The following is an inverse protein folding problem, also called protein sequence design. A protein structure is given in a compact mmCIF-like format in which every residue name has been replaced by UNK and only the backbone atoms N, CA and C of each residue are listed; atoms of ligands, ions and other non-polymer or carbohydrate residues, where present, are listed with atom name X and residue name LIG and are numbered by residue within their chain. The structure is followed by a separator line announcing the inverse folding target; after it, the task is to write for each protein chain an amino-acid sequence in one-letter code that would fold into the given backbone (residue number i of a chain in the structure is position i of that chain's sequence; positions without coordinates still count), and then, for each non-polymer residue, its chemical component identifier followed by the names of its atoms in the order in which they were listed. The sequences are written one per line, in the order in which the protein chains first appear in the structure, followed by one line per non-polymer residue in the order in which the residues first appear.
data_IF_312562340352
#
_entry.id   IF_312562340352
#
_cell.length_a   1.000
_cell.length_b   1.000
_cell.length_c   1.000
_cell.angle_alpha   90.00
_cell.angle_beta   90.00
_cell.angle_gamma   90.00
#
_symmetry.space_group_name_H-M   'P 1'
#
loop_
_entity.id
_entity.type
_entity.pdbx_description
1 polymer ?
#
# COMPACT_ATOMS: atom_id res chain seq x y z
N UNK A 1 -21.83 32.61 18.15
CA UNK A 1 -21.57 30.85 18.30
C UNK A 1 -20.46 30.16 17.93
N UNK A 2 -19.75 29.57 19.06
CA UNK A 2 -18.80 28.61 18.73
C UNK A 2 -19.53 27.47 18.15
N UNK A 3 -19.06 27.23 16.98
CA UNK A 3 -19.73 25.53 16.56
C UNK A 3 -18.92 24.75 17.31
N UNK A 4 -20.27 23.50 17.92
CA UNK A 4 -19.46 22.76 18.73
C UNK A 4 -18.66 21.78 17.84
N UNK A 5 -17.62 21.46 18.40
CA UNK A 5 -16.85 20.62 17.67
C UNK A 5 -17.66 19.50 17.06
N UNK A 6 -17.35 19.79 15.73
CA UNK A 6 -17.90 19.56 14.34
C UNK A 6 -16.89 17.86 14.14
N UNK A 7 -17.70 16.89 14.28
CA UNK A 7 -16.80 15.81 14.10
C UNK A 7 -17.04 15.14 12.43
N UNK A 8 -16.13 15.85 11.26
CA UNK A 8 -16.21 15.35 10.39
C UNK A 8 -15.99 14.11 9.93
N UNK A 9 -15.04 13.27 10.41
CA UNK A 9 -14.52 11.98 10.06
C UNK A 9 -16.27 11.15 10.92
N UNK A 10 -16.59 11.30 11.87
CA UNK A 10 -17.87 10.87 12.33
C UNK A 10 -19.24 10.79 11.17
N UNK A 11 -19.17 12.27 10.95
CA UNK A 11 -20.16 12.83 9.84
C UNK A 11 -19.73 12.03 8.32
N UNK A 12 -18.87 11.92 7.80
CA UNK A 12 -18.36 10.97 6.98
C UNK A 12 -18.96 9.72 7.03
N UNK A 13 -18.77 9.21 8.31
CA UNK A 13 -18.88 7.67 8.18
C UNK A 13 -20.28 7.59 8.20
N UNK A 14 -21.34 8.44 9.04
CA UNK A 14 -22.63 8.64 9.02
C UNK A 14 -23.36 8.80 7.95
N UNK A 15 -23.06 9.04 6.91
CA UNK A 15 -23.60 10.33 5.86
C UNK A 15 -23.16 9.47 4.56
N UNK A 16 -21.80 8.59 4.48
CA UNK A 16 -20.99 8.11 3.19
C UNK A 16 -20.39 9.58 2.38
N UNK A 17 -20.26 10.49 2.90
CA UNK A 17 -19.92 11.73 1.67
C UNK A 17 -18.64 11.79 1.79
N UNK A 18 -17.94 12.14 1.14
CA UNK A 18 -16.27 12.50 1.13
C UNK A 18 -16.23 13.65 2.77
N UNK A 19 -15.15 13.19 3.48
CA UNK A 19 -14.87 14.69 4.43
C UNK A 19 -14.47 15.94 3.94
N UNK A 20 -14.02 15.83 2.33
CA UNK A 20 -13.73 17.36 1.70
C UNK A 20 -15.43 17.39 1.32
N UNK A 21 -16.30 17.29 1.30
CA UNK A 21 -17.60 17.67 0.76
C UNK A 21 -18.25 18.11 1.70
N UNK A 22 -17.94 17.16 2.90
CA UNK A 22 -18.56 17.86 4.31
C UNK A 22 -18.34 19.22 4.80
N UNK A 23 -16.81 19.04 4.44
CA UNK A 23 -15.91 20.33 4.63
C UNK A 23 -16.55 21.52 3.76
N UNK A 24 -16.51 21.87 2.66
CA UNK A 24 -17.25 22.07 1.61
C UNK A 24 -18.86 22.85 2.55
N UNK A 25 -19.33 21.79 2.51
CA UNK A 25 -20.49 22.06 2.92
C UNK A 25 -20.95 22.93 3.96
N UNK A 26 -19.72 22.80 4.93
CA UNK A 26 -20.00 23.51 5.86
C UNK A 26 -19.09 24.85 6.36
N UNK A 27 -18.31 25.33 5.02
CA UNK A 27 -17.73 25.86 4.93
C UNK A 27 -16.26 26.12 6.25
N UNK A 28 -15.47 24.83 6.32
CA UNK A 28 -14.69 24.65 6.77
C UNK A 28 -13.57 24.84 6.09
N UNK A 29 -12.53 25.41 6.62
CA UNK A 29 -11.11 25.36 5.86
C UNK A 29 -10.50 23.51 5.86
N UNK A 30 -9.53 23.02 4.96
CA UNK A 30 -8.80 22.19 5.26
C UNK A 30 -7.80 22.18 5.73
N UNK A 31 -7.35 21.65 6.90
CA UNK A 31 -6.51 21.34 7.84
C UNK A 31 -6.21 20.17 7.71
N UNK A 32 -4.48 20.05 7.14
CA UNK A 32 -3.82 18.66 7.02
C UNK A 32 -3.24 18.19 8.38
N UNK A 33 -3.34 18.96 9.85
CA UNK A 33 -3.05 18.86 10.75
C UNK A 33 -3.99 17.85 10.95
N UNK A 34 -5.21 18.14 11.12
CA UNK A 34 -6.20 17.59 11.88
C UNK A 34 -6.79 16.55 10.41
N UNK A 35 -6.32 16.20 9.53
CA UNK A 35 -6.74 15.43 8.72
C UNK A 35 -5.39 14.06 8.57
N UNK A 36 -4.05 14.58 9.34
CA UNK A 36 -2.85 13.69 9.59
C UNK A 36 -3.76 12.86 10.84
N UNK A 37 -4.16 13.68 11.99
CA UNK A 37 -4.55 13.08 13.09
C UNK A 37 -5.49 12.11 13.01
N UNK A 38 -6.50 11.86 12.18
CA UNK A 38 -7.80 11.21 11.65
C UNK A 38 -7.36 10.38 10.78
N UNK A 39 -6.27 10.45 10.05
CA UNK A 39 -5.51 9.54 9.34
C UNK A 39 -5.80 7.80 9.77
N UNK A 40 -6.46 6.85 9.65
CA UNK A 40 -6.59 5.76 10.29
C UNK A 40 -6.01 4.62 9.28
N UNK A 41 -5.67 5.04 8.03
CA UNK A 41 -5.08 4.59 6.24
C UNK A 41 -3.98 4.73 5.90
N UNK A 42 -3.06 3.89 5.13
CA UNK A 42 -2.46 4.40 4.65
C UNK A 42 -2.40 5.43 3.46
N UNK A 43 -3.60 4.81 2.61
CA UNK A 43 -4.17 6.02 2.01
C UNK A 43 -4.53 7.24 2.31
N UNK A 44 -5.13 7.47 3.58
CA UNK A 44 -5.39 8.40 4.19
C UNK A 44 -3.93 9.38 4.72
N UNK A 45 -2.69 9.04 4.96
CA UNK A 45 -2.11 9.33 5.77
C UNK A 45 -1.12 9.39 4.22
N UNK A 46 -1.10 9.09 3.15
CA UNK A 46 -0.61 9.10 1.95
C UNK A 46 -0.94 10.46 1.38
N UNK A 47 -2.51 10.09 0.91
CA UNK A 47 -3.29 11.80 0.97
C UNK A 47 -2.89 12.87 1.40
N UNK A 48 -2.41 12.78 2.81
CA UNK A 48 -2.08 14.38 3.75
C UNK A 48 -0.37 14.65 3.18
N UNK A 49 0.42 13.42 3.25
CA UNK A 49 1.86 13.79 2.77
C UNK A 49 1.78 13.97 1.13
N UNK A 50 1.13 13.92 0.25
CA UNK A 50 0.85 14.32 -1.14
C UNK A 50 0.43 15.87 -1.07
N UNK A 51 -0.29 16.28 -0.19
CA UNK A 51 -1.15 17.43 -0.50
C UNK A 51 -0.50 18.19 0.44
N UNK A 52 1.08 18.07 1.22
CA UNK A 52 1.61 19.17 2.74
C UNK A 52 2.59 19.57 1.61
N UNK A 53 3.00 20.88 2.35
CA UNK A 53 4.20 21.34 1.90
C UNK A 53 5.48 20.55 1.63
N UNK A 54 6.37 20.50 0.26
CA UNK A 54 7.42 19.84 0.69
C UNK A 54 9.01 19.96 1.91
N UNK A 55 9.47 19.36 2.28
CA UNK A 55 10.23 19.31 3.24
C UNK A 55 9.19 20.28 4.55
N UNK A 56 8.02 20.41 5.05
CA UNK A 56 7.77 20.74 6.03
C UNK A 56 7.59 19.69 7.25
N UNK A 57 7.17 19.66 8.35
CA UNK A 57 6.67 19.04 9.59
C UNK A 57 5.75 17.69 9.08
N UNK A 58 4.65 18.62 8.70
CA UNK A 58 3.39 17.93 8.29
C UNK A 58 3.64 16.68 7.00
N UNK A 59 4.35 17.23 6.21
CA UNK A 59 5.04 16.17 5.47
C UNK A 59 5.84 14.93 5.81
N UNK A 60 6.93 15.44 6.36
CA UNK A 60 7.83 14.33 7.35
C UNK A 60 6.41 13.63 8.44
N UNK A 61 6.08 14.00 9.18
CA UNK A 61 5.35 13.27 10.08
C UNK A 61 3.81 12.59 9.41
N UNK A 62 3.06 12.81 8.17
CA UNK A 62 2.70 12.59 7.16
C UNK A 62 3.34 10.99 6.70
N UNK A 63 4.58 11.37 6.13
CA UNK A 63 5.38 9.68 5.91
C UNK A 63 5.31 8.89 6.65
N UNK A 64 5.61 9.45 7.72
CA UNK A 64 6.06 8.52 9.37
C UNK A 64 5.00 7.34 9.54
N UNK A 65 3.88 8.51 9.94
CA UNK A 65 2.58 7.67 9.80
C UNK A 65 2.15 6.87 8.75
N UNK A 66 2.43 6.98 7.40
CA UNK A 66 1.77 6.57 6.37
C UNK A 66 3.18 4.99 6.60
N UNK A 67 4.06 5.23 6.45
CA UNK A 67 4.98 3.69 6.62
C UNK A 67 4.62 2.92 7.99
N UNK A 68 4.44 3.77 8.86
CA UNK A 68 3.68 3.23 10.66
C UNK A 68 1.57 2.27 9.99
N UNK A 69 1.33 2.63 9.49
CA UNK A 69 0.26 2.39 8.95
C UNK A 69 0.30 0.79 7.94
N UNK A 70 1.20 1.25 7.24
CA UNK A 70 1.77 -0.41 6.44
C UNK A 70 2.21 -1.50 6.92
N UNK A 71 3.09 -0.59 8.40
CA UNK A 71 3.95 -2.15 8.66
C UNK A 71 2.98 -3.07 9.55
N UNK A 72 1.83 -3.07 10.26
CA UNK A 72 0.89 -4.22 10.24
C UNK A 72 0.25 -4.98 9.01
N UNK A 73 0.06 -4.06 8.19
CA UNK A 73 -0.68 -4.94 6.63
C UNK A 73 0.76 -5.84 6.22
N UNK A 74 1.62 -5.34 6.14
CA UNK A 74 2.78 -5.87 6.11
C UNK A 74 2.86 -6.94 6.46
N UNK A 75 3.42 -6.89 7.89
CA UNK A 75 3.71 -8.01 9.01
C UNK A 75 2.76 -9.24 8.88
N UNK A 76 1.00 -8.65 8.71
CA UNK A 76 -0.31 -9.48 8.37
C UNK A 76 -0.52 -10.42 6.85
N UNK A 77 0.57 -9.59 5.76
CA UNK A 77 0.21 -10.29 4.61
C UNK A 77 0.78 -12.20 4.35
N UNK A 78 0.22 -12.72 3.89
CA UNK A 78 0.12 -14.33 3.77
C UNK A 78 0.06 -14.53 2.84
N UNK A 79 -0.57 -13.43 1.66
CA UNK A 79 -0.15 -14.04 0.10
C UNK A 79 0.60 -12.93 -0.56
N UNK A 80 1.47 -13.99 -1.38
CA UNK A 80 1.90 -12.60 -2.54
C UNK A 80 1.55 -11.42 -3.11
N UNK A 81 -0.27 -11.77 -3.63
CA UNK A 81 -1.07 -10.44 -3.83
C UNK A 81 -1.44 -9.30 -2.42
N UNK A 82 -1.10 -9.69 -1.49
CA UNK A 82 -1.41 -8.98 -0.13
C UNK A 82 0.16 -8.29 0.07
N UNK A 83 1.56 -9.14 0.00
CA UNK A 83 2.68 -8.06 0.17
C UNK A 83 2.50 -7.61 -1.16
N UNK A 84 2.29 -7.62 -2.28
CA UNK A 84 2.14 -6.61 -3.84
C UNK A 84 1.27 -5.72 -3.44
N UNK A 85 0.54 -5.53 -2.72
CA UNK A 85 -0.25 -4.38 -2.46
C UNK A 85 0.13 -3.82 -1.16
N UNK A 86 0.84 -4.05 -0.15
CA UNK A 86 1.33 -2.95 0.68
C UNK A 86 3.07 -2.71 -0.42
N UNK A 87 3.65 -3.41 -1.05
CA UNK A 87 4.80 -2.94 -2.15
C UNK A 87 4.18 -1.78 -2.91
N UNK A 88 3.33 -1.71 -3.50
CA UNK A 88 2.62 -0.86 -4.54
C UNK A 88 1.90 0.19 -3.55
N UNK A 89 1.68 0.53 -2.29
CA UNK A 89 1.41 1.55 -1.53
C UNK A 89 2.18 1.85 -1.12
N UNK A 90 3.54 1.35 -0.35
CA UNK A 90 4.44 2.26 0.11
C UNK A 90 5.36 2.95 -0.45
N UNK A 91 5.74 4.44 0.39
CA UNK A 91 6.87 5.08 0.01
C UNK A 91 7.46 4.49 -0.58
N UNK A 92 8.44 5.26 -2.03
CA UNK A 92 9.46 5.22 -2.96
C UNK A 92 10.69 4.96 -2.21
N UNK A 93 11.58 4.03 -2.09
CA UNK A 93 12.64 4.18 -1.41
C UNK A 93 12.86 3.52 0.16
N UNK A 94 11.38 3.67 0.44
CA UNK A 94 11.00 3.20 1.90
C UNK A 94 11.71 1.72 2.31
N UNK A 95 12.35 1.29 3.68
CA UNK A 95 12.22 0.22 3.91
C UNK A 95 11.35 -0.77 3.92
N UNK A 96 9.52 -0.11 4.61
CA UNK A 96 8.51 -0.93 4.00
C UNK A 96 8.89 -1.73 2.73
N UNK A 97 9.18 -0.82 1.69
CA UNK A 97 8.76 -1.50 0.25
C UNK A 97 9.63 -2.41 -0.24
N UNK A 98 11.30 -2.50 0.36
CA UNK A 98 11.93 -3.36 0.20
C UNK A 98 11.42 -5.04 0.55
N UNK A 99 11.31 -4.80 1.77
CA UNK A 99 10.60 -5.39 2.73
C UNK A 99 9.05 -6.14 2.24
N UNK A 100 8.54 -5.67 1.91
CA UNK A 100 7.46 -5.99 0.91
C UNK A 100 7.63 -7.12 -0.51
N UNK A 101 8.90 -6.15 -0.99
CA UNK A 101 9.43 -6.66 -2.13
C UNK A 101 9.94 -8.32 -1.76
N UNK A 102 10.33 -8.62 -0.85
CA UNK A 102 11.06 -9.40 0.02
C UNK A 102 10.48 -10.41 0.31
N UNK A 103 9.32 -9.90 0.55
CA UNK A 103 8.06 -11.02 1.73
C UNK A 103 7.23 -11.84 0.04
N UNK A 104 7.47 -10.57 -0.72
CA UNK A 104 6.41 -11.35 -2.36
C UNK A 104 6.64 -12.23 -2.82
N UNK A 105 8.58 -11.72 -3.14
CA UNK A 105 9.52 -12.99 -3.92
C UNK A 105 9.55 -14.42 -3.01
N UNK A 106 9.50 -14.51 -1.29
CA UNK A 106 9.56 -15.28 -0.51
C UNK A 106 8.01 -16.41 -0.76
N UNK A 107 6.99 -15.51 -0.70
CA UNK A 107 5.50 -16.17 -0.97
C UNK A 107 5.55 -16.56 -2.22
N UNK A 108 5.84 -16.50 -3.64
CA UNK A 108 5.91 -16.86 -4.24
C UNK A 108 6.93 -18.19 -4.90
N UNK A 109 8.04 -18.27 -3.77
CA UNK A 109 8.98 -19.48 -4.07
C UNK A 109 7.79 -20.81 -3.97
N UNK A 110 7.67 -21.07 -2.67
CA UNK A 110 6.81 -22.27 -2.57
C UNK A 110 6.02 -22.52 -3.93
N UNK A 111 4.96 -21.48 -4.37
CA UNK A 111 3.97 -21.39 -5.45
C UNK A 111 4.55 -21.55 -6.83
N UNK A 112 6.55 -21.52 -7.08
CA UNK A 112 7.11 -22.32 -7.99
C UNK A 112 7.57 -22.90 -7.85
N UNK A 113 7.77 -23.78 -6.58
CA UNK A 113 8.47 -25.30 -6.73
C UNK A 113 7.17 -25.90 -7.28
N UNK A 114 5.74 -25.94 -6.58
CA UNK A 114 4.82 -26.68 -6.47
C UNK A 114 3.89 -26.38 -7.96
N UNK A 115 4.58 -25.62 -8.94
CA UNK A 115 3.65 -25.55 -10.05
C UNK A 115 4.48 -26.75 -11.22
N UNK A 116 3.85 -27.74 -11.27
CA UNK A 116 3.80 -28.75 -12.40
C UNK A 116 3.71 -28.32 -13.49
N UNK A 117 2.87 -27.69 -13.98
CA UNK A 117 2.48 -27.16 -15.42
C UNK A 117 3.22 -26.20 -15.68
N UNK A 118 3.40 -26.28 -17.32
CA UNK A 118 3.64 -24.62 -17.66
C UNK A 118 3.10 -23.73 -17.38
N UNK A 119 1.48 -23.62 -16.89
CA UNK A 119 0.38 -22.61 -16.85
C UNK A 119 0.55 -21.81 -15.70
N UNK A 120 0.71 -22.84 -14.70
CA UNK A 120 1.30 -22.85 -13.42
C UNK A 120 2.61 -21.89 -12.68
N UNK A 121 3.60 -22.30 -13.48
CA UNK A 121 4.84 -21.46 -13.87
C UNK A 121 4.71 -20.09 -14.30
N UNK A 122 4.21 -19.99 -15.69
CA UNK A 122 3.53 -18.73 -16.45
C UNK A 122 2.77 -17.79 -15.51
N UNK A 123 2.21 -18.55 -14.44
CA UNK A 123 1.16 -17.57 -13.53
C UNK A 123 2.19 -16.62 -12.47
N UNK A 124 2.64 -17.98 -11.66
CA UNK A 124 4.04 -17.29 -11.11
C UNK A 124 4.93 -16.29 -11.62
N UNK A 125 5.37 -16.73 -12.58
CA UNK A 125 6.44 -15.61 -13.74
C UNK A 125 5.71 -14.22 -13.89
N UNK A 126 4.21 -13.58 -14.18
CA UNK A 126 3.41 -12.98 -14.29
C UNK A 126 2.84 -12.25 -12.62
N UNK A 127 3.11 -12.72 -11.65
CA UNK A 127 2.91 -12.55 -10.51
C UNK A 127 4.22 -11.67 -9.88
N UNK A 128 5.22 -12.15 -10.41
CA UNK A 128 6.86 -11.79 -9.63
C UNK A 128 6.90 -10.42 -9.86
N UNK A 129 8.06 -10.17 -9.08
CA UNK A 129 8.18 -8.86 -9.07
C UNK A 129 9.05 -8.44 -10.69
N UNK A 130 9.11 -7.31 -11.46
CA UNK A 130 10.19 -7.02 -11.91
C UNK A 130 11.74 -7.28 -11.73
N UNK A 131 12.31 -8.00 -12.71
CA UNK A 131 13.70 -8.41 -12.77
C UNK A 131 14.02 -9.32 -11.25
N UNK A 132 12.95 -9.87 -10.74
CA UNK A 132 13.00 -10.87 -9.66
C UNK A 132 14.01 -12.00 -9.83
N UNK A 133 14.74 -12.64 -9.38
CA UNK A 133 15.28 -13.86 -8.96
C UNK A 133 14.36 -15.08 -8.98
N UNK A 134 12.86 -14.63 -8.77
CA UNK A 134 11.74 -15.53 -8.80
C UNK A 134 11.88 -15.54 -10.36
N UNK A 135 11.08 -14.20 -10.85
CA UNK A 135 10.61 -14.18 -12.36
C UNK A 135 12.27 -14.89 -13.21
N UNK A 136 13.09 -14.80 -13.07
CA UNK A 136 14.29 -16.13 -14.05
C UNK A 136 13.92 -17.03 -13.47
N UNK A 137 13.58 -17.67 -12.46
CA UNK A 137 13.53 -18.97 -11.59
C UNK A 137 12.41 -19.64 -12.35
N UNK A 138 11.28 -18.57 -12.95
CA UNK A 138 10.21 -19.29 -13.53
C UNK A 138 10.42 -18.81 -15.07
N UNK A 139 11.37 -18.65 -16.02
CA UNK A 139 11.65 -18.26 -17.02
C UNK A 139 12.44 -19.94 -17.14
N UNK A 140 13.48 -20.45 -16.21
CA UNK A 140 14.02 -21.42 -16.72
C UNK A 140 13.42 -22.67 -16.42
N UNK A 141 12.14 -22.56 -15.52
CA UNK A 141 11.44 -24.15 -14.86
C UNK A 141 10.24 -24.16 -16.60
N UNK A 142 10.61 -22.75 -16.74
CA UNK A 142 9.31 -23.23 -18.29
C UNK A 142 9.86 -23.51 -19.33
N UNK A 143 11.17 -23.06 -19.48
CA UNK A 143 12.56 -23.72 -20.66
C UNK A 143 12.45 -25.28 -20.44
N UNK A 144 11.97 -25.82 -19.47
CA UNK A 144 12.61 -27.57 -19.14
C UNK A 144 10.94 -27.49 -19.71
N UNK A 145 10.14 -27.63 -20.02
CA UNK A 145 8.85 -28.00 -20.76
C UNK A 145 9.09 -28.19 -22.27
N UNK A 146 9.73 -27.42 -22.66
CA UNK A 146 10.22 -26.98 -24.22
C UNK A 146 11.61 -27.91 -24.67
N UNK A 147 12.30 -28.26 -23.72
CA UNK A 147 13.72 -28.75 -24.11
C UNK A 147 13.54 -30.09 -23.71
N UNK A 148 12.08 -30.86 -24.13
CA UNK A 148 12.00 -32.37 -24.22
C UNK A 148 11.09 -32.63 -25.31
#
# INVERSE_FOLDING_TARGET
MVAKDVDIVRMAKETGLRKDDIREALSMPFNLEEELAAADTAEEAHAVFDKAPTWSEIWSQALEKWKQLLEPELAAADTAEEAHAVFDKAPRDSEIRKQALKKWEKLLEPELEAAKTWKKVRTVFYKAPHDSEIRKKAIRKMAEFFSR
#
